data_IF_546042749978
#
_entry.id   IF_546042749978
#
_cell.length_a   1.000
_cell.length_b   1.000
_cell.length_c   1.000
_cell.angle_alpha   90.00
_cell.angle_beta   90.00
_cell.angle_gamma   90.00
#
_symmetry.space_group_name_H-M   'P 1'
#
loop_
_entity.id
_entity.type
_entity.pdbx_description
1 polymer ?
#
# COMPACT_ATOMS: atom_id res chain seq x y z
N UNK A 1 -7.71 7.51 5.77
CA UNK A 1 -8.75 7.67 5.09
C UNK A 1 -8.56 7.47 3.59
N UNK A 2 -9.68 7.32 2.98
CA UNK A 2 -9.45 6.90 0.92
C UNK A 2 -10.40 7.55 0.23
N UNK A 3 -9.94 8.17 -0.81
CA UNK A 3 -11.25 8.55 -1.32
C UNK A 3 -11.53 7.48 -2.74
N UNK A 4 -12.89 7.21 -2.95
CA UNK A 4 -13.64 6.11 -3.13
C UNK A 4 -13.65 5.84 -4.68
N UNK A 5 -12.83 7.39 -5.90
CA UNK A 5 -13.37 7.34 -6.90
C UNK A 5 -11.80 7.95 -7.60
N UNK A 6 -10.72 7.52 -6.82
CA UNK A 6 -9.39 8.41 -7.37
C UNK A 6 -8.42 7.10 -7.43
N UNK A 7 -8.51 6.66 -9.01
CA UNK A 7 -6.97 6.04 -8.93
C UNK A 7 -5.08 6.39 -8.83
N UNK A 8 -4.69 5.67 -8.38
CA UNK A 8 -3.56 6.60 -8.30
C UNK A 8 -3.50 7.33 -6.84
N UNK A 9 -3.74 7.10 -5.94
CA UNK A 9 -3.74 7.60 -4.29
C UNK A 9 -3.17 9.26 -4.63
N UNK A 10 -4.58 9.52 -5.43
CA UNK A 10 -4.79 11.62 -5.20
C UNK A 10 -5.26 11.55 -3.75
N UNK A 11 -4.28 12.56 -2.92
CA UNK A 11 -4.82 12.90 -1.74
C UNK A 11 -4.35 12.20 -0.77
N UNK A 12 -3.64 10.60 -1.15
CA UNK A 12 -2.85 10.25 0.55
C UNK A 12 -1.78 10.71 0.45
N UNK A 13 -1.50 11.00 1.87
CA UNK A 13 -0.27 12.10 2.55
C UNK A 13 -0.48 11.60 3.96
N UNK A 14 0.32 12.14 4.90
CA UNK A 14 0.79 11.52 6.68
C UNK A 14 -0.83 12.00 7.29
N UNK A 15 -1.32 12.87 6.68
CA UNK A 15 -2.80 13.34 7.04
C UNK A 15 -3.70 12.77 7.01
N UNK A 16 -3.42 11.49 6.06
CA UNK A 16 -4.49 10.45 5.71
C UNK A 16 -4.74 9.39 7.04
N UNK A 17 -3.67 9.54 7.73
CA UNK A 17 -3.66 8.11 8.74
C UNK A 17 -3.76 9.34 10.11
N UNK A 18 -5.21 8.82 10.55
CA UNK A 18 -5.37 9.76 12.14
C UNK A 18 -5.66 8.61 12.97
N UNK A 19 -5.26 8.55 14.00
CA UNK A 19 -5.40 7.97 15.02
C UNK A 19 -6.55 8.69 16.24
N UNK A 20 -7.38 7.93 15.99
CA UNK A 20 -9.05 7.96 16.47
C UNK A 20 -9.22 7.09 17.58
N UNK A 21 -9.73 7.64 18.76
CA UNK A 21 -10.02 7.03 20.06
C UNK A 21 -11.49 6.44 20.03
N UNK A 22 -12.14 7.30 19.68
CA UNK A 22 -13.34 7.64 19.58
C UNK A 22 -14.25 7.89 18.39
N UNK A 23 -15.34 7.03 17.96
CA UNK A 23 -16.22 7.03 17.22
C UNK A 23 -17.07 8.41 16.39
N UNK A 24 -16.70 9.31 17.04
CA UNK A 24 -17.27 10.98 16.77
C UNK A 24 -15.67 11.55 16.12
N UNK A 25 -14.58 11.43 16.68
CA UNK A 25 -13.26 11.73 15.59
C UNK A 25 -13.22 11.12 14.54
N UNK A 26 -13.60 9.68 14.35
CA UNK A 26 -13.46 9.27 13.03
C UNK A 26 -14.79 10.41 12.29
N UNK A 27 -15.85 9.76 12.36
CA UNK A 27 -16.86 11.26 11.84
C UNK A 27 -16.72 12.19 11.58
N UNK A 28 -16.31 12.99 12.23
CA UNK A 28 -15.89 14.16 11.88
C UNK A 28 -14.80 14.50 11.29
N UNK A 29 -13.47 13.99 11.06
CA UNK A 29 -12.69 13.45 9.96
C UNK A 29 -12.98 13.51 8.76
N UNK A 30 -13.85 12.34 8.30
CA UNK A 30 -14.42 11.56 7.68
C UNK A 30 -15.43 13.14 6.90
N UNK A 31 -16.25 13.64 7.49
CA UNK A 31 -17.17 14.54 7.25
C UNK A 31 -16.21 15.65 6.85
N UNK A 32 -15.29 16.15 7.15
CA UNK A 32 -14.16 17.31 6.64
C UNK A 32 -13.67 17.33 5.83
N UNK A 33 -13.09 15.74 5.52
CA UNK A 33 -12.63 15.12 4.23
C UNK A 33 -13.72 14.86 3.20
N UNK A 34 -15.29 14.58 2.95
CA UNK A 34 -15.97 14.86 2.43
C UNK A 34 -15.84 16.06 1.38
N UNK A 35 -16.37 17.28 2.81
CA UNK A 35 -16.91 18.44 1.98
C UNK A 35 -15.34 18.93 1.79
N UNK A 36 -13.78 18.54 1.80
CA UNK A 36 -12.89 19.48 1.01
C UNK A 36 -12.51 18.70 -0.11
N UNK A 37 -13.10 17.41 -0.59
CA UNK A 37 -12.57 16.27 -1.33
C UNK A 37 -13.88 16.06 -2.47
N UNK A 38 -14.98 17.12 -1.76
CA UNK A 38 -16.79 16.64 -2.65
C UNK A 38 -16.81 15.41 -3.23
N UNK A 39 -16.29 14.18 -2.88
CA UNK A 39 -16.72 12.64 -2.64
C UNK A 39 -16.54 11.98 -1.91
N UNK A 40 -17.61 10.75 -2.05
CA UNK A 40 -17.74 9.91 -0.67
C UNK A 40 -16.01 8.93 -0.13
N UNK A 41 -15.69 9.57 0.89
CA UNK A 41 -14.71 8.92 1.70
C UNK A 41 -14.81 7.66 2.25
N UNK A 42 -13.93 6.83 2.99
CA UNK A 42 -13.96 5.84 3.52
C UNK A 42 -12.55 5.65 4.36
N UNK A 43 -12.44 5.15 5.23
CA UNK A 43 -11.59 5.05 6.40
C UNK A 43 -11.34 3.43 6.54
N UNK A 44 -10.24 3.01 6.33
CA UNK A 44 -9.95 1.40 6.65
C UNK A 44 -8.60 1.81 7.97
N UNK A 45 -8.74 0.46 8.76
CA UNK A 45 -8.03 0.39 9.97
C UNK A 45 -6.43 0.74 8.89
N UNK A 46 -5.27 1.60 10.11
CA UNK A 46 -3.87 1.34 9.49
C UNK A 46 -3.77 0.24 9.63
N UNK A 47 -2.61 -0.67 8.58
CA UNK A 47 -1.97 -1.32 9.01
C UNK A 47 -0.45 -1.34 8.87
N UNK A 48 0.27 -1.35 10.11
CA UNK A 48 1.62 -1.13 10.42
C UNK A 48 2.43 -2.72 9.43
N UNK A 49 3.31 -2.62 8.71
CA UNK A 49 4.07 -3.62 8.11
C UNK A 49 5.10 -3.31 6.92
N UNK A 50 5.05 -4.74 6.28
CA UNK A 50 5.69 -4.38 5.26
C UNK A 50 4.64 -4.52 3.77
N UNK A 51 4.96 -3.69 2.77
CA UNK A 51 3.96 -3.33 1.58
C UNK A 51 4.94 -3.93 0.02
N UNK A 52 3.89 -4.57 -0.28
CA UNK A 52 3.96 -5.58 -1.39
C UNK A 52 3.44 -4.97 -2.74
N UNK A 53 3.31 -5.32 -4.09
CA UNK A 53 3.19 -5.12 -4.92
C UNK A 53 3.07 -6.43 -5.80
N UNK A 54 2.12 -6.95 -6.20
CA UNK A 54 1.67 -7.68 -6.77
C UNK A 54 1.39 -8.07 -8.52
N UNK A 55 1.97 -7.65 -9.21
CA UNK A 55 1.73 -7.62 -10.96
C UNK A 55 1.14 -8.84 -11.40
N UNK A 56 -0.40 -8.77 -11.66
CA UNK A 56 -0.69 -9.94 -12.53
C UNK A 56 -1.12 -9.18 -14.06
N UNK A 57 -0.64 -10.03 -15.31
CA UNK A 57 -0.85 -9.63 -16.68
C UNK A 57 -1.62 -11.24 -17.39
N UNK A 58 -2.56 -10.93 -18.20
CA UNK A 58 -3.19 -12.03 -18.72
C UNK A 58 -2.50 -11.69 -20.09
N UNK A 59 -1.98 -13.00 -20.78
CA UNK A 59 -1.59 -13.14 -21.64
C UNK A 59 -2.28 -14.49 -22.45
N UNK A 60 -2.55 -14.10 -24.20
CA UNK A 60 -3.42 -15.68 -24.34
C UNK A 60 -4.44 -16.08 -23.78
N UNK A 61 -5.03 -15.48 -23.00
CA UNK A 61 -6.17 -15.96 -21.59
C UNK A 61 -5.86 -16.48 -20.57
N UNK A 62 -4.15 -16.40 -20.92
CA UNK A 62 -3.39 -17.37 -19.45
C UNK A 62 -2.98 -16.15 -18.35
N UNK A 63 -3.10 -16.53 -16.70
CA UNK A 63 -2.68 -15.14 -15.86
C UNK A 63 -1.18 -15.39 -15.75
N UNK A 64 -0.53 -14.30 -16.01
CA UNK A 64 1.09 -14.61 -15.20
C UNK A 64 0.99 -13.27 -14.25
N UNK A 65 1.78 -14.03 -12.70
CA UNK A 65 2.03 -12.93 -12.25
C UNK A 65 3.41 -12.71 -12.16
N UNK A 66 3.63 -11.22 -12.24
CA UNK A 66 4.59 -10.51 -12.12
C UNK A 66 5.67 -10.74 -10.86
N UNK A 67 7.20 -10.42 -11.23
CA UNK A 67 7.58 -10.14 -9.74
C UNK A 67 7.28 -9.44 -8.82
N UNK A 68 6.99 -10.30 -7.58
CA UNK A 68 6.22 -9.52 -6.20
C UNK A 68 7.62 -8.25 -6.02
N UNK A 69 6.99 -7.35 -5.67
CA UNK A 69 7.70 -6.32 -5.73
C UNK A 69 7.85 -5.71 -3.98
N UNK A 70 8.72 -5.24 -2.56
CA UNK A 70 8.37 -4.68 -1.77
C UNK A 70 8.97 -3.45 -1.88
N UNK A 71 8.09 -2.91 -0.99
CA UNK A 71 8.31 -1.13 -0.98
C UNK A 71 8.97 -1.26 0.48
N UNK A 72 10.24 -0.43 0.27
CA UNK A 72 11.25 -0.24 1.37
C UNK A 72 10.81 0.92 1.46
N UNK A 73 11.57 1.55 2.84
CA UNK A 73 11.11 2.50 4.02
C UNK A 73 12.21 2.87 4.07
N UNK A 74 13.24 3.14 3.57
CA UNK A 74 14.57 3.43 3.43
C UNK A 74 14.81 5.10 4.39
N UNK A 75 15.49 5.19 5.58
CA UNK A 75 15.85 6.41 6.04
C UNK A 75 14.68 7.31 6.65
N UNK A 76 13.17 6.64 7.13
CA UNK A 76 12.24 6.97 6.87
C UNK A 76 12.25 7.32 8.29
N UNK A 77 11.50 8.70 8.49
CA UNK A 77 11.40 8.80 9.87
C UNK A 77 10.49 8.11 11.11
N UNK A 78 10.74 7.66 12.15
CA UNK A 78 10.21 6.70 12.96
C UNK A 78 8.68 7.24 13.21
N UNK A 79 8.44 8.85 14.01
CA UNK A 79 7.38 9.15 14.16
C UNK A 79 6.33 9.28 12.53
N UNK A 80 6.79 9.18 11.66
CA UNK A 80 5.98 8.97 10.10
C UNK A 80 5.20 7.75 9.45
N UNK A 81 4.14 7.65 9.74
CA UNK A 81 3.40 6.11 9.14
C UNK A 81 4.29 5.71 7.65
N UNK A 82 4.32 4.56 7.86
CA UNK A 82 4.52 4.39 6.67
C UNK A 82 3.93 3.62 5.69
N UNK A 83 3.60 4.67 4.52
CA UNK A 83 2.64 4.33 3.72
C UNK A 83 2.99 5.28 2.15
N UNK A 84 2.88 4.62 0.94
CA UNK A 84 2.91 4.86 0.03
C UNK A 84 2.00 5.96 -0.62
N UNK A 85 2.26 7.09 -0.09
CA UNK A 85 1.32 8.50 -0.48
C UNK A 85 1.62 8.92 -2.03
N UNK A 86 0.79 9.87 -2.52
CA UNK A 86 0.81 10.87 -3.28
C UNK A 86 2.26 11.07 -3.99
N UNK A 87 3.11 11.80 -3.07
CA UNK A 87 4.47 12.35 -3.09
C UNK A 87 5.42 10.85 -3.71
N UNK A 88 5.36 10.12 -2.94
CA UNK A 88 5.87 8.56 -3.43
C UNK A 88 6.09 7.92 -4.38
N UNK A 89 5.01 8.66 -5.13
CA UNK A 89 4.37 7.32 -6.27
C UNK A 89 4.81 8.67 -7.77
N UNK A 90 4.41 10.06 -7.27
CA UNK A 90 4.13 11.17 -8.40
C UNK A 90 4.98 12.42 -8.44
N UNK A 91 5.50 12.59 -7.51
CA UNK A 91 6.52 13.42 -7.13
C UNK A 91 8.26 12.83 -7.21
N UNK A 92 9.07 13.61 -8.12
CA UNK A 92 10.10 12.72 -8.31
C UNK A 92 11.26 13.66 -7.61
N UNK A 93 10.93 14.86 -7.25
CA UNK A 93 11.92 15.57 -6.25
C UNK A 93 11.34 15.40 -4.89
N UNK A 94 10.63 14.92 -4.34
CA UNK A 94 10.05 14.74 -3.26
C UNK A 94 11.20 13.49 -2.47
N UNK A 95 11.32 13.39 -0.84
CA UNK A 95 11.48 12.75 -0.02
C UNK A 95 10.95 11.38 -0.50
N UNK A 96 10.01 11.16 -0.53
CA UNK A 96 8.92 10.06 0.28
C UNK A 96 9.51 9.31 -1.42
N UNK A 97 9.34 9.91 -2.78
CA UNK A 97 10.18 9.09 -3.68
C UNK A 97 11.25 8.50 -3.67
N UNK A 98 12.29 9.35 -2.91
CA UNK A 98 13.27 8.49 -2.68
C UNK A 98 13.54 7.32 -1.90
N UNK A 99 12.66 7.55 -1.04
CA UNK A 99 12.62 6.67 0.48
C UNK A 99 12.07 5.52 0.37
N UNK A 100 11.09 5.48 -0.39
CA UNK A 100 10.74 4.49 -1.32
C UNK A 100 10.43 3.60 -2.20
N UNK A 101 11.93 3.13 -2.29
CA UNK A 101 12.23 2.02 -3.20
C UNK A 101 11.63 0.99 -3.67
N UNK A 102 11.70 0.48 -4.87
CA UNK A 102 10.99 -1.06 -4.60
C UNK A 102 12.36 -1.97 -4.95
N UNK A 103 11.65 -3.50 -4.35
CA UNK A 103 13.60 -4.17 -4.04
C UNK A 103 12.39 -5.52 -4.39
N UNK A 104 13.12 -6.04 -5.24
CA UNK A 104 12.74 -7.47 -5.97
C UNK A 104 13.26 -9.04 -5.44
N UNK A 105 14.34 -8.62 -4.64
CA UNK A 105 15.35 -9.28 -3.94
C UNK A 105 14.54 -9.61 -2.53
N UNK A 106 13.68 -10.42 -2.38
CA UNK A 106 12.78 -11.21 -1.39
C UNK A 106 13.93 -12.02 -0.23
N UNK A 107 13.85 -12.24 0.83
CA UNK A 107 14.52 -12.99 1.29
C UNK A 107 13.96 -14.71 1.38
N UNK A 108 15.20 -15.81 1.27
CA UNK A 108 14.61 -16.98 0.62
C UNK A 108 13.59 -17.45 2.08
N UNK A 109 13.84 -16.64 3.20
CA UNK A 109 12.77 -16.80 4.30
C UNK A 109 11.63 -16.76 4.25
N UNK A 110 10.91 -15.83 3.26
CA UNK A 110 10.00 -15.09 2.81
C UNK A 110 9.29 -16.36 1.89
N UNK A 111 10.09 -17.31 1.29
CA UNK A 111 9.22 -18.19 0.73
C UNK A 111 7.56 -18.69 0.40
N UNK A 112 7.42 -19.20 1.95
CA UNK A 112 5.79 -19.33 2.08
C UNK A 112 5.37 -17.51 2.21
N UNK A 113 5.50 -16.96 2.71
CA UNK A 113 4.79 -15.73 1.88
C UNK A 113 4.83 -15.15 0.81
N UNK A 114 5.53 -15.18 -0.27
CA UNK A 114 5.77 -15.06 -1.52
C UNK A 114 4.33 -16.06 -1.95
N UNK A 115 4.40 -17.31 -1.59
CA UNK A 115 3.34 -18.64 -2.83
C UNK A 115 2.24 -17.79 -1.55
N UNK A 116 1.90 -17.05 -0.69
CA UNK A 116 0.70 -16.83 -0.03
C UNK A 116 0.11 -15.22 -0.92
N UNK A 117 1.20 -14.42 -1.20
CA UNK A 117 0.74 -13.12 -1.85
C UNK A 117 0.39 -13.75 -3.40
N UNK A 118 1.07 -14.42 -4.01
CA UNK A 118 0.62 -15.33 -5.17
C UNK A 118 -1.21 -15.90 -5.24
N UNK A 119 -1.18 -16.68 -3.96
CA UNK A 119 -2.30 -17.22 -4.17
C UNK A 119 -3.74 -15.88 -3.60
N UNK A 120 -3.12 -15.47 -3.06
CA UNK A 120 -4.17 -13.78 -2.67
C UNK A 120 -4.18 -13.22 -4.03
N UNK A 121 -3.06 -12.27 -4.91
CA UNK A 121 -3.82 -11.96 -5.70
C UNK A 121 -3.95 -12.40 -7.13
N UNK A 122 -4.02 -14.23 -7.32
CA UNK A 122 -4.86 -14.75 -8.00
C UNK A 122 -6.08 -14.87 -7.52
N UNK A 123 -6.60 -15.25 -6.49
CA UNK A 123 -7.48 -15.31 -5.69
C UNK A 123 -8.34 -14.06 -6.16
N UNK A 124 -7.61 -13.06 -5.69
CA UNK A 124 -8.84 -11.14 -6.36
C UNK A 124 -8.97 -11.32 -7.25
N UNK A 125 -7.86 -11.90 -8.34
CA UNK A 125 -8.04 -11.77 -9.72
C UNK A 125 -9.41 -12.50 -10.41
N UNK A 126 -9.41 -13.68 -9.87
CA UNK A 126 -10.73 -14.52 -10.32
C UNK A 126 -12.17 -14.47 -9.84
N UNK A 127 -11.86 -13.26 -8.29
CA UNK A 127 -13.24 -13.31 -7.82
C UNK A 127 -13.53 -11.59 -8.51
N UNK A 128 -12.80 -11.08 -9.26
CA UNK A 128 -13.14 -9.72 -9.23
C UNK A 128 -13.64 -9.07 -10.83
N UNK A 129 -12.91 -10.58 -11.88
CA UNK A 129 -12.94 -10.59 -12.99
C UNK A 129 -12.15 -9.26 -13.85
N UNK A 130 -10.74 -8.94 -12.57
CA UNK A 130 -10.10 -8.00 -13.00
C UNK A 130 -9.11 -7.84 -14.45
N UNK A 131 -8.72 -7.18 -15.24
CA UNK A 131 -7.99 -6.86 -15.92
C UNK A 131 -6.88 -6.05 -15.90
N UNK A 132 -5.98 -6.38 -14.80
CA UNK A 132 -5.07 -5.43 -14.16
C UNK A 132 -3.95 -5.49 -13.20
N UNK A 133 -3.41 -4.74 -12.79
CA UNK A 133 -2.15 -4.47 -11.44
C UNK A 133 -3.01 -4.77 -10.68
N UNK A 134 -2.97 -5.61 -9.56
CA UNK A 134 -3.03 -6.13 -8.03
C UNK A 134 -1.88 -5.37 -6.74
N UNK A 135 -2.74 -4.78 -5.65
CA UNK A 135 -1.47 -4.79 -5.12
C UNK A 135 -2.10 -4.91 -3.18
N UNK A 136 -0.50 -5.51 -3.04
CA UNK A 136 -1.76 -6.42 -2.19
C UNK A 136 -0.45 -6.70 -0.74
N UNK A 137 -1.11 -6.27 -0.04
CA UNK A 137 0.45 -5.66 1.52
C UNK A 137 0.06 -6.92 2.23
N UNK A 138 0.53 -7.20 2.56
CA UNK A 138 0.70 -8.91 3.97
C UNK A 138 1.40 -8.69 4.86
N UNK A 139 1.14 -9.14 5.68
CA UNK A 139 1.03 -8.78 7.29
C UNK A 139 2.30 -9.99 7.88
N UNK A 140 3.55 -9.48 8.67
CA UNK A 140 4.07 -10.46 9.50
C UNK A 140 4.92 -9.28 10.27
N UNK A 141 4.70 -9.60 11.54
CA UNK A 141 5.30 -9.42 13.33
C UNK A 141 6.59 -9.01 13.09
N UNK A 142 6.74 -7.71 13.71
CA UNK A 142 8.13 -7.23 13.50
C UNK A 142 9.48 -7.34 13.23
N UNK A 143 9.28 -6.20 11.88
CA UNK A 143 10.96 -5.81 11.19
C UNK A 143 12.18 -5.33 12.41
N UNK A 144 13.01 -6.67 13.02
CA UNK A 144 14.36 -5.91 13.98
C UNK A 144 14.77 -4.51 12.43
N UNK A 145 14.93 -3.95 13.24
CA UNK A 145 15.54 -2.94 12.46
C UNK A 145 16.87 -3.03 12.13
N UNK A 146 17.03 -3.52 10.62
CA UNK A 146 18.87 -3.54 10.25
C UNK A 146 19.43 -2.28 9.85
N UNK A 147 20.02 -1.87 10.17
CA UNK A 147 21.16 -0.17 10.15
C UNK A 147 22.28 -1.54 9.14
N UNK A 148 22.31 -0.82 7.93
CA UNK A 148 23.45 -0.81 6.72
C UNK A 148 24.64 -1.53 7.90
N UNK A 149 25.54 -2.35 7.47
CA UNK A 149 27.10 -2.38 7.88
C UNK A 149 27.74 -1.77 6.89
#
# INVERSE_FOLDING_TARGET
MKSVWEHASFGLDDSSVVQVSREEELQGALEARHERLGKSCFAERFIPGREFNVGLLEKEGRVEILPIAEVQFVDWPADRPRIVGYAAKWEPSSFEYHATPRTFDLPSDDESLVRKLEWLAYSCWRAFSLRGVCAVVDFGSTQTVRQPS
#
